data_IF_799333591077
#
_entry.id   IF_799333591077
#
_cell.length_a   1.000
_cell.length_b   1.000
_cell.length_c   1.000
_cell.angle_alpha   90.00
_cell.angle_beta   90.00
_cell.angle_gamma   90.00
#
_symmetry.space_group_name_H-M   'P 1'
#
loop_
_entity.id
_entity.type
_entity.pdbx_description
1 polymer ?
#
# COMPACT_ATOMS: atom_id res chain seq x y z
N UNK A 1 66.07 -62.57 -41.67
CA UNK A 1 64.81 -61.90 -42.53
C UNK A 1 64.36 -60.98 -41.50
N UNK A 2 64.71 -60.21 -41.23
CA UNK A 2 64.47 -58.74 -39.83
C UNK A 2 62.97 -58.47 -40.01
N UNK A 3 62.34 -59.41 -39.00
CA UNK A 3 61.03 -58.48 -38.52
C UNK A 3 61.21 -57.12 -37.57
N UNK A 4 61.02 -56.10 -38.35
CA UNK A 4 61.19 -54.71 -38.01
C UNK A 4 59.01 -54.35 -37.11
N UNK A 5 59.89 -54.50 -35.42
CA UNK A 5 58.68 -54.54 -34.69
C UNK A 5 58.20 -53.10 -34.97
N UNK A 6 57.62 -52.70 -35.37
CA UNK A 6 56.33 -51.40 -35.48
C UNK A 6 56.47 -51.01 -33.71
N UNK A 7 56.74 -49.92 -33.72
CA UNK A 7 56.86 -49.43 -32.29
C UNK A 7 55.72 -48.58 -32.17
N UNK A 8 54.51 -48.91 -31.02
CA UNK A 8 53.49 -48.41 -30.74
C UNK A 8 53.59 -46.98 -29.76
N UNK A 9 54.39 -46.26 -30.04
CA UNK A 9 55.26 -44.71 -29.43
C UNK A 9 53.98 -43.79 -29.60
N UNK A 10 52.96 -43.84 -30.88
CA UNK A 10 52.04 -42.56 -30.27
C UNK A 10 50.84 -42.61 -29.71
N UNK A 11 50.02 -44.19 -29.05
CA UNK A 11 48.74 -44.27 -28.54
C UNK A 11 49.20 -43.70 -27.06
N UNK A 12 50.13 -43.22 -26.18
CA UNK A 12 50.62 -43.67 -24.69
C UNK A 12 49.96 -42.23 -24.79
N UNK A 13 50.98 -40.81 -25.75
CA UNK A 13 50.62 -39.77 -25.63
C UNK A 13 48.80 -38.85 -26.05
N UNK A 14 48.44 -40.08 -26.95
CA UNK A 14 47.02 -39.50 -27.19
C UNK A 14 45.77 -40.26 -26.29
N UNK A 15 46.19 -41.61 -25.28
CA UNK A 15 45.85 -41.59 -24.46
C UNK A 15 45.94 -40.45 -23.06
N UNK A 16 47.15 -39.96 -23.01
CA UNK A 16 47.47 -39.16 -21.61
C UNK A 16 46.79 -38.09 -22.13
N UNK A 17 46.42 -37.28 -23.26
CA UNK A 17 46.08 -36.14 -23.86
C UNK A 17 44.52 -36.45 -23.23
N UNK A 18 44.13 -37.29 -23.54
CA UNK A 18 42.55 -37.72 -23.38
C UNK A 18 42.51 -37.44 -21.68
N UNK A 19 42.94 -38.31 -21.48
CA UNK A 19 42.88 -38.10 -19.58
C UNK A 19 42.72 -36.92 -19.09
N UNK A 20 43.78 -36.03 -19.79
CA UNK A 20 44.27 -34.95 -18.98
C UNK A 20 43.13 -33.99 -19.19
N UNK A 21 42.76 -34.29 -20.69
CA UNK A 21 41.10 -33.43 -21.33
C UNK A 21 40.07 -33.79 -19.97
N UNK A 22 39.59 -34.80 -20.08
CA UNK A 22 38.44 -34.81 -19.34
C UNK A 22 38.69 -34.98 -17.77
N UNK A 23 40.16 -34.56 -17.25
CA UNK A 23 40.86 -34.49 -15.63
C UNK A 23 40.48 -33.11 -15.61
N UNK A 24 40.91 -32.32 -16.96
CA UNK A 24 40.76 -30.80 -16.88
C UNK A 24 39.04 -30.16 -17.08
N UNK A 25 38.08 -30.86 -17.83
CA UNK A 25 37.09 -30.88 -17.70
C UNK A 25 36.23 -31.18 -16.34
N UNK A 26 36.76 -32.03 -15.45
CA UNK A 26 36.39 -32.05 -14.69
C UNK A 26 36.49 -31.57 -13.56
N UNK A 27 37.48 -31.23 -13.69
CA UNK A 27 38.35 -30.15 -12.53
C UNK A 27 37.54 -29.00 -12.69
N UNK A 28 37.26 -28.06 -13.77
CA UNK A 28 36.63 -27.03 -14.31
C UNK A 28 35.22 -27.34 -14.11
N UNK A 29 33.99 -28.03 -14.39
CA UNK A 29 32.85 -28.69 -13.85
C UNK A 29 32.50 -28.52 -12.40
N UNK A 30 33.71 -28.95 -11.31
CA UNK A 30 33.79 -28.91 -9.96
C UNK A 30 33.95 -27.73 -9.62
N UNK A 31 34.82 -27.09 -10.13
CA UNK A 31 34.78 -25.34 -9.59
C UNK A 31 33.74 -24.55 -10.09
N UNK A 32 33.51 -24.59 -11.03
CA UNK A 32 32.15 -23.76 -11.67
C UNK A 32 31.13 -24.45 -10.83
N UNK A 33 30.91 -25.32 -10.63
CA UNK A 33 29.57 -26.22 -9.57
C UNK A 33 29.77 -25.40 -7.97
N UNK A 34 30.79 -26.06 -7.39
CA UNK A 34 31.46 -25.42 -6.19
C UNK A 34 31.24 -23.86 -6.04
N UNK A 35 31.45 -22.95 -7.49
CA UNK A 35 31.32 -21.15 -6.93
C UNK A 35 30.41 -20.82 -7.30
N UNK A 36 29.28 -21.88 -7.30
CA UNK A 36 27.36 -21.55 -7.48
C UNK A 36 26.98 -21.96 -6.54
N UNK A 37 27.56 -23.02 -5.87
CA UNK A 37 26.77 -23.80 -4.48
C UNK A 37 27.17 -22.83 -3.50
N UNK A 38 28.63 -22.03 -3.52
CA UNK A 38 28.89 -21.30 -2.94
C UNK A 38 28.12 -20.06 -2.50
N UNK A 39 27.88 -19.36 -3.71
CA UNK A 39 26.93 -18.09 -4.16
C UNK A 39 25.49 -18.61 -3.46
N UNK A 40 25.15 -19.71 -3.40
CA UNK A 40 23.79 -19.98 -3.01
C UNK A 40 23.31 -19.96 -1.54
N UNK A 41 24.35 -20.47 -0.67
CA UNK A 41 24.76 -20.44 0.20
C UNK A 41 24.53 -19.02 1.43
N UNK A 42 25.63 -18.02 0.49
CA UNK A 42 25.81 -17.29 0.96
C UNK A 42 24.16 -16.20 0.49
N UNK A 43 23.67 -15.94 -0.43
CA UNK A 43 22.12 -15.61 -0.55
C UNK A 43 21.79 -16.31 -0.14
N UNK A 44 21.42 -17.34 0.06
CA UNK A 44 20.28 -17.68 1.32
C UNK A 44 20.56 -17.54 2.78
N UNK A 45 21.84 -17.36 3.02
CA UNK A 45 22.15 -16.94 4.31
C UNK A 45 21.88 -15.28 4.87
N UNK A 46 21.84 -14.47 3.64
CA UNK A 46 21.94 -13.20 3.64
C UNK A 46 20.23 -12.75 3.50
N UNK A 47 19.51 -13.63 2.58
CA UNK A 47 18.28 -13.49 2.59
C UNK A 47 17.43 -13.96 4.16
N UNK A 48 17.84 -14.90 4.52
CA UNK A 48 17.21 -15.10 5.99
C UNK A 48 17.40 -13.71 7.12
N UNK A 49 18.62 -13.29 6.83
CA UNK A 49 19.30 -12.28 7.73
C UNK A 49 18.12 -10.73 7.42
N UNK A 50 18.34 -10.64 6.12
CA UNK A 50 17.67 -9.35 5.16
C UNK A 50 15.92 -9.68 5.80
N UNK A 51 15.57 -11.01 5.65
CA UNK A 51 14.19 -11.19 6.35
C UNK A 51 14.04 -11.17 7.68
N UNK A 52 14.78 -11.75 8.59
CA UNK A 52 14.81 -11.11 9.92
C UNK A 52 15.10 -9.81 10.32
N UNK A 53 15.75 -8.68 9.69
CA UNK A 53 15.66 -7.24 10.13
C UNK A 53 14.05 -6.63 9.60
N UNK A 54 13.93 -6.92 8.30
CA UNK A 54 12.57 -6.42 8.01
C UNK A 54 11.56 -7.12 9.14
N UNK A 55 11.65 -8.39 9.68
CA UNK A 55 10.76 -8.89 10.45
C UNK A 55 10.68 -7.73 11.91
N UNK A 56 11.88 -7.40 12.41
CA UNK A 56 12.29 -6.93 13.11
C UNK A 56 11.76 -5.46 13.11
N UNK A 57 11.89 -4.98 11.17
CA UNK A 57 11.42 -3.67 11.69
C UNK A 57 9.80 -3.23 11.96
N UNK A 58 8.87 -4.63 11.68
CA UNK A 58 7.69 -4.49 11.96
C UNK A 58 7.50 -4.48 13.52
N UNK A 59 8.35 -4.70 13.68
CA UNK A 59 8.18 -5.03 15.67
C UNK A 59 8.60 -3.55 15.78
N UNK A 60 9.20 -2.81 15.55
CA UNK A 60 10.05 -1.39 15.90
C UNK A 60 8.56 -1.05 15.54
N UNK A 61 8.27 -0.78 14.23
CA UNK A 61 7.03 -0.05 14.02
C UNK A 61 5.82 -0.22 15.28
N UNK A 62 5.27 -1.57 15.11
CA UNK A 62 4.36 -1.63 16.91
C UNK A 62 5.14 -1.12 17.83
N UNK A 63 6.09 -1.17 17.85
CA UNK A 63 6.94 -0.12 19.50
C UNK A 63 6.00 1.59 19.04
N UNK A 64 6.80 1.83 18.32
CA UNK A 64 7.03 3.44 17.94
C UNK A 64 5.11 3.46 18.18
N UNK A 65 4.45 3.47 17.27
CA UNK A 65 2.48 3.47 17.21
C UNK A 65 1.95 3.31 18.49
N UNK A 66 2.54 2.18 19.31
CA UNK A 66 2.07 2.03 20.36
C UNK A 66 2.43 3.29 21.22
N UNK A 67 4.17 3.33 21.38
CA UNK A 67 4.23 4.59 22.15
C UNK A 67 3.92 5.39 21.92
N UNK A 68 3.73 6.10 20.42
CA UNK A 68 2.94 7.26 20.35
C UNK A 68 1.60 7.39 21.11
N UNK A 69 0.74 6.38 21.12
CA UNK A 69 -0.54 6.04 21.68
C UNK A 69 -0.39 6.49 23.12
N UNK A 70 0.61 6.52 23.72
CA UNK A 70 1.01 6.69 25.27
C UNK A 70 1.14 7.85 25.72
N UNK A 71 1.86 8.60 24.53
CA UNK A 71 2.45 10.20 24.76
C UNK A 71 0.93 10.84 24.08
N UNK A 72 0.39 10.79 23.27
CA UNK A 72 -1.09 11.48 22.77
C UNK A 72 -2.13 11.28 24.07
N UNK A 73 -1.69 10.51 25.53
CA UNK A 73 -2.53 10.90 26.64
C UNK A 73 -2.34 12.20 26.98
N UNK A 74 -1.31 12.69 26.78
CA UNK A 74 -0.48 13.69 27.64
C UNK A 74 -0.11 15.26 26.48
N UNK A 75 -0.95 14.86 25.38
CA UNK A 75 -0.61 15.97 24.01
C UNK A 75 -2.50 15.96 23.29
N UNK A 76 -2.38 16.74 22.35
CA UNK A 76 -3.26 16.75 21.73
C UNK A 76 -3.48 15.11 20.92
N UNK A 77 -4.69 14.50 20.88
CA UNK A 77 -4.58 13.31 19.58
C UNK A 77 -4.46 13.83 18.24
N UNK A 78 -3.51 13.46 17.57
CA UNK A 78 -3.82 13.47 16.18
C UNK A 78 -2.29 13.01 15.75
N UNK A 79 -2.34 12.38 14.68
CA UNK A 79 -1.50 11.98 13.55
C UNK A 79 -1.29 12.63 12.85
N UNK A 80 0.49 13.14 12.26
CA UNK A 80 1.31 13.87 12.12
C UNK A 80 2.55 13.15 11.97
N UNK A 81 2.84 13.61 10.58
CA UNK A 81 4.24 13.61 10.07
C UNK A 81 5.28 14.19 10.85
N UNK A 82 5.13 14.52 12.33
CA UNK A 82 6.16 14.89 13.23
C UNK A 82 6.68 13.89 14.18
N UNK A 83 5.51 13.06 14.04
CA UNK A 83 5.26 11.95 15.22
C UNK A 83 6.66 10.78 15.48
N UNK A 84 6.64 9.99 16.23
CA UNK A 84 7.99 8.94 16.36
C UNK A 84 7.94 8.38 15.03
N UNK A 85 6.89 7.52 14.97
CA UNK A 85 6.52 6.61 13.82
C UNK A 85 6.97 7.30 12.20
N UNK A 86 6.68 8.94 12.09
CA UNK A 86 6.97 9.37 10.95
C UNK A 86 8.48 9.24 10.63
N UNK A 87 8.95 9.75 11.98
CA UNK A 87 10.58 10.42 11.98
C UNK A 87 11.32 9.20 10.98
N UNK A 88 10.71 7.82 11.38
CA UNK A 88 11.98 6.27 10.95
C UNK A 88 11.84 6.39 9.65
N UNK A 89 10.92 7.00 8.61
CA UNK A 89 10.29 6.78 7.10
C UNK A 89 11.78 7.35 6.43
N UNK A 90 12.53 8.95 6.72
CA UNK A 90 13.58 9.07 5.99
C UNK A 90 15.11 8.40 6.66
N UNK A 91 15.30 7.45 7.22
CA UNK A 91 17.00 7.44 7.88
C UNK A 91 16.57 5.77 8.14
N UNK A 92 17.50 5.07 7.47
CA UNK A 92 18.25 3.69 7.29
C UNK A 92 18.64 3.49 8.80
N UNK A 93 18.38 2.20 9.45
CA UNK A 93 18.75 1.76 10.31
C UNK A 93 20.22 0.64 10.64
N UNK A 94 21.16 1.13 10.58
CA UNK A 94 22.26 0.28 10.18
C UNK A 94 22.94 -0.88 11.56
N UNK A 95 22.80 -1.95 11.41
CA UNK A 95 23.50 -3.05 12.23
C UNK A 95 24.51 -2.96 12.65
N UNK A 96 25.06 -3.71 13.38
CA UNK A 96 26.37 -3.80 13.82
C UNK A 96 27.48 -4.87 13.04
N UNK A 97 26.50 -5.74 12.04
CA UNK A 97 27.03 -7.16 11.28
C UNK A 97 27.03 -6.71 9.99
N UNK A 98 26.53 -5.17 9.74
CA UNK A 98 26.42 -4.39 8.61
C UNK A 98 24.81 -4.77 7.24
N UNK A 99 24.45 -5.11 8.01
CA UNK A 99 22.49 -5.01 7.76
C UNK A 99 22.39 -3.89 7.55
N UNK A 100 21.21 -3.61 6.58
CA UNK A 100 20.76 -2.11 6.85
C UNK A 100 19.16 -2.52 6.88
N UNK A 101 18.52 -1.85 7.75
CA UNK A 101 16.59 -1.91 7.41
C UNK A 101 15.89 -0.57 7.27
N UNK A 102 15.56 -0.38 6.59
CA UNK A 102 14.31 0.68 5.57
C UNK A 102 13.02 0.51 6.34
N UNK A 103 12.46 1.41 7.47
CA UNK A 103 11.33 1.50 7.27
C UNK A 103 10.37 2.54 6.81
N UNK A 104 9.66 2.44 6.62
CA UNK A 104 8.09 3.23 6.42
C UNK A 104 6.93 3.06 6.92
N UNK A 105 6.58 4.03 8.19
CA UNK A 105 5.32 3.73 8.67
C UNK A 105 4.20 5.10 7.95
N UNK A 106 3.27 4.72 7.60
CA UNK A 106 1.91 5.55 7.65
C UNK A 106 0.98 5.15 7.92
N UNK A 107 -0.18 6.20 8.46
CA UNK A 107 -1.21 6.28 8.97
C UNK A 107 -2.40 5.85 7.65
N UNK A 108 -3.35 5.20 8.28
CA UNK A 108 -4.35 4.65 7.28
C UNK A 108 -4.82 5.99 6.73
N UNK A 109 -5.51 6.60 7.65
CA UNK A 109 -6.13 8.23 7.50
C UNK A 109 -4.95 8.73 6.22
N UNK A 110 -3.81 8.48 6.07
CA UNK A 110 -3.65 9.01 4.33
C UNK A 110 -4.01 9.09 3.31
N UNK A 111 -5.11 8.40 3.53
CA UNK A 111 -5.70 7.94 1.85
C UNK A 111 -6.86 7.91 2.40
N UNK A 112 -7.87 8.14 1.04
CA UNK A 112 -9.70 7.74 1.66
C UNK A 112 -10.04 6.05 2.03
N UNK A 113 -10.24 6.23 3.16
CA UNK A 113 -11.22 5.02 3.20
C UNK A 113 -12.79 4.82 2.61
N UNK A 114 -12.38 4.28 1.37
CA UNK A 114 -13.60 3.83 0.64
C UNK A 114 -14.97 3.28 1.60
N UNK A 115 -14.50 2.41 2.56
CA UNK A 115 -16.07 1.86 3.70
C UNK A 115 -16.46 2.86 4.44
N UNK A 116 -16.23 4.30 4.63
CA UNK A 116 -16.40 5.57 5.30
C UNK A 116 -17.79 5.82 4.32
N UNK A 117 -17.38 5.24 2.82
CA UNK A 117 -18.94 5.85 2.39
C UNK A 117 -20.33 4.81 2.19
N UNK A 118 -20.20 3.96 3.22
CA UNK A 118 -21.21 3.68 3.90
C UNK A 118 -21.73 3.39 5.41
N UNK A 119 -22.90 3.60 5.62
CA UNK A 119 -22.89 3.73 7.11
C UNK A 119 -22.92 2.26 8.17
N UNK A 120 -22.98 1.87 9.05
CA UNK A 120 -23.17 0.72 10.11
C UNK A 120 -23.91 -0.22 9.73
N UNK A 121 -25.19 0.37 8.98
CA UNK A 121 -25.87 -0.54 8.49
C UNK A 121 -26.01 -1.17 6.95
N UNK A 122 -24.91 -0.64 6.01
CA UNK A 122 -24.28 -1.29 4.68
C UNK A 122 -24.86 -0.24 3.97
N UNK A 123 -25.92 0.91 4.85
CA UNK A 123 -26.28 2.09 3.63
C UNK A 123 -25.34 3.04 2.95
N UNK A 124 -25.14 2.76 1.93
CA UNK A 124 -24.60 4.36 1.09
C UNK A 124 -25.34 6.00 2.00
N UNK A 125 -24.09 6.34 2.49
CA UNK A 125 -24.50 7.90 3.14
C UNK A 125 -24.72 9.11 1.85
N UNK A 126 -25.69 10.32 2.24
CA UNK A 126 -26.44 11.43 1.11
C UNK A 126 -25.68 11.87 0.30
N UNK A 127 -23.99 11.97 1.13
CA UNK A 127 -22.95 12.46 -0.33
C UNK A 127 -22.32 11.66 -0.91
N UNK A 128 -22.52 10.26 -0.88
CA UNK A 128 -21.64 9.06 -1.38
C UNK A 128 -21.38 9.17 -2.90
N UNK A 129 -22.56 8.94 -3.53
CA UNK A 129 -22.63 9.15 -5.09
C UNK A 129 -22.16 10.08 -5.35
N UNK A 130 -22.43 11.71 -5.24
CA UNK A 130 -22.46 13.17 -5.61
C UNK A 130 -20.81 12.97 -5.15
N UNK A 131 -20.55 12.54 -3.78
CA UNK A 131 -19.02 12.50 -3.96
C UNK A 131 -17.91 11.86 -4.91
N UNK A 132 -18.50 10.19 -5.25
CA UNK A 132 -17.52 9.53 -6.11
C UNK A 132 -17.83 10.07 -7.21
N UNK A 133 -18.58 10.93 -7.96
CA UNK A 133 -18.94 10.90 -9.27
C UNK A 133 -17.40 11.87 -9.41
N UNK A 134 -17.30 13.09 -8.30
CA UNK A 134 -16.31 14.14 -8.56
C UNK A 134 -15.07 13.43 -8.62
N UNK A 135 -15.09 12.56 -7.52
CA UNK A 135 -13.56 11.85 -7.28
C UNK A 135 -12.62 11.24 -8.71
N UNK A 136 -13.80 9.98 -9.10
CA UNK A 136 -13.60 9.64 -10.28
C UNK A 136 -12.97 10.41 -11.78
N UNK A 137 -14.47 11.34 -11.93
CA UNK A 137 -14.52 12.30 -12.87
C UNK A 137 -12.63 13.48 -12.91
N UNK A 138 -12.19 13.41 -11.77
CA UNK A 138 -11.15 14.02 -11.02
C UNK A 138 -9.67 12.48 -11.39
N UNK A 139 -10.15 11.46 -11.02
CA UNK A 139 -8.48 10.73 -10.90
C UNK A 139 -8.79 10.44 -12.90
N UNK A 140 -9.97 10.11 -13.57
CA UNK A 140 -10.10 9.72 -15.10
C UNK A 140 -9.81 10.68 -15.56
N UNK A 141 -9.43 12.35 -15.42
CA UNK A 141 -9.10 13.07 -15.76
C UNK A 141 -7.49 13.32 -15.93
N UNK A 142 -6.88 12.67 -14.15
CA UNK A 142 -5.13 13.05 -14.12
C UNK A 142 -4.94 11.37 -14.97
N UNK A 143 -5.46 10.52 -15.12
CA UNK A 143 -4.90 8.89 -16.02
C UNK A 143 -4.00 9.56 -17.22
N UNK A 144 -2.95 8.66 -17.39
CA UNK A 144 -2.55 8.60 -18.98
C UNK A 144 -3.04 7.86 -20.02
N UNK A 145 -2.90 9.05 -20.81
CA UNK A 145 -3.17 8.36 -22.28
C UNK A 145 -4.34 9.48 -23.03
N UNK A 146 -4.51 9.15 -24.23
CA UNK A 146 -5.81 10.11 -24.65
C UNK A 146 -6.98 10.10 -24.31
N UNK A 147 -7.36 11.08 -24.28
CA UNK A 147 -9.12 10.79 -23.60
C UNK A 147 -10.08 10.01 -24.98
N UNK A 148 -10.35 9.95 -26.11
CA UNK A 148 -10.53 8.68 -26.26
C UNK A 148 -9.92 7.17 -25.50
N UNK A 149 -9.05 7.31 -25.32
CA UNK A 149 -8.90 5.97 -24.37
C UNK A 149 -9.39 6.08 -22.60
N UNK A 150 -10.56 6.93 -22.48
CA UNK A 150 -10.54 6.88 -21.07
C UNK A 150 -12.18 7.09 -21.12
N UNK A 151 -12.73 6.38 -21.61
CA UNK A 151 -14.14 6.12 -21.75
C UNK A 151 -14.86 5.06 -20.91
N UNK A 152 -14.91 6.07 -19.73
CA UNK A 152 -15.76 5.87 -18.32
C UNK A 152 -16.73 6.82 -18.12
N UNK A 153 -18.22 5.93 -16.95
CA UNK A 153 -19.05 6.86 -16.68
C UNK A 153 -18.83 6.99 -15.55
N UNK A 154 -18.38 8.37 -14.73
CA UNK A 154 -18.33 8.78 -13.49
C UNK A 154 -19.55 8.20 -12.90
N UNK A 155 -20.83 8.77 -13.17
CA UNK A 155 -22.40 8.09 -12.74
C UNK A 155 -22.16 7.04 -12.14
N UNK A 156 -22.49 5.84 -13.04
CA UNK A 156 -22.25 4.55 -13.78
C UNK A 156 -21.09 3.80 -12.99
N UNK A 157 -19.79 3.94 -12.78
CA UNK A 157 -18.87 4.01 -11.63
C UNK A 157 -19.46 4.28 -10.41
N UNK A 158 -19.59 5.00 -9.93
CA UNK A 158 -20.06 5.87 -8.45
C UNK A 158 -21.17 4.35 -7.89
N UNK A 159 -22.38 4.22 -8.76
CA UNK A 159 -23.33 3.71 -8.47
C UNK A 159 -23.04 1.86 -8.28
N UNK A 160 -22.16 1.41 -9.19
CA UNK A 160 -21.90 0.48 -9.63
C UNK A 160 -21.14 -0.28 -8.16
N UNK A 161 -19.95 1.30 -7.48
CA UNK A 161 -19.47 0.93 -6.53
C UNK A 161 -20.20 0.76 -5.25
N UNK A 162 -21.28 1.77 -4.98
CA UNK A 162 -22.00 1.80 -4.21
C UNK A 162 -22.70 0.59 -3.98
N UNK A 163 -23.69 -0.14 -5.28
CA UNK A 163 -24.23 -1.31 -4.92
C UNK A 163 -23.07 -2.91 -4.53
N UNK A 164 -22.41 -2.40 -5.08
CA UNK A 164 -20.91 -3.57 -4.82
C UNK A 164 -20.79 -3.78 -2.67
N UNK A 165 -20.64 -2.92 -2.45
CA UNK A 165 -20.90 -2.34 -0.96
C UNK A 165 -21.88 -2.52 0.26
N UNK A 166 -23.12 -1.90 -0.63
CA UNK A 166 -23.70 -1.70 0.22
C UNK A 166 -24.67 -3.76 0.57
N UNK A 167 -25.52 -3.86 1.86
CA UNK A 167 -25.87 -4.45 2.45
C UNK A 167 -27.04 -5.24 1.59
N UNK A 168 -28.03 -4.68 0.52
CA UNK A 168 -28.93 -5.39 0.00
C UNK A 168 -28.64 -6.42 -1.29
N UNK A 169 -29.40 -6.11 -2.17
CA UNK A 169 -29.51 -6.84 -3.67
C UNK A 169 -29.74 -6.30 -4.84
N UNK A 170 -30.32 -5.29 -4.71
CA UNK A 170 -30.76 -4.53 -5.85
C UNK A 170 -30.51 -3.05 -5.89
N UNK A 171 -29.74 -3.47 -7.54
CA UNK A 171 -29.74 -1.66 -8.24
C UNK A 171 -29.84 -0.56 -7.60
N UNK A 172 -29.08 0.53 -8.02
CA UNK A 172 -30.12 1.39 -7.57
C UNK A 172 -30.99 2.38 -8.74
N UNK A 173 -30.54 1.82 -9.47
CA UNK A 173 -31.36 1.75 -10.84
C UNK A 173 -32.46 0.93 -10.87
N UNK A 174 -32.90 -0.18 -10.20
CA UNK A 174 -33.70 -1.19 -10.10
C UNK A 174 -32.94 -2.29 -10.67
N UNK A 175 -33.43 -3.74 -10.74
CA UNK A 175 -33.00 -4.98 -10.89
C UNK A 175 -31.94 -5.69 -10.00
N UNK A 176 -31.67 -6.87 -10.40
CA UNK A 176 -30.72 -8.08 -9.66
C UNK A 176 -29.19 -7.61 -9.69
N UNK A 177 -28.77 -6.84 -8.71
CA UNK A 177 -27.22 -6.85 -8.34
C UNK A 177 -26.07 -7.80 -9.43
N UNK A 178 -26.43 -8.87 -8.51
CA UNK A 178 -25.95 -10.18 -9.50
C UNK A 178 -25.87 -10.26 -10.91
N UNK A 179 -26.87 -9.65 -11.14
CA UNK A 179 -27.03 -9.95 -12.75
C UNK A 179 -25.66 -10.03 -13.98
N UNK A 180 -25.36 -8.73 -13.45
CA UNK A 180 -23.75 -8.68 -14.31
C UNK A 180 -23.11 -9.97 -13.64
N UNK A 181 -22.45 -9.85 -12.31
CA UNK A 181 -21.25 -10.89 -11.86
C UNK A 181 -21.60 -12.05 -12.25
N UNK A 182 -23.17 -12.79 -12.49
CA UNK A 182 -23.17 -14.63 -12.84
C UNK A 182 -22.82 -14.41 -14.52
N UNK A 183 -22.87 -13.33 -15.16
CA UNK A 183 -22.29 -13.53 -16.58
C UNK A 183 -20.57 -13.21 -16.86
N UNK A 184 -20.22 -13.13 -16.04
CA UNK A 184 -18.49 -13.16 -15.87
C UNK A 184 -17.87 -14.76 -16.01
N UNK A 185 -16.90 -14.82 -16.22
CA UNK A 185 -15.74 -15.96 -16.27
C UNK A 185 -14.86 -15.70 -15.51
N UNK A 186 -14.39 -16.15 -14.06
CA UNK A 186 -15.67 -17.36 -13.34
C UNK A 186 -16.77 -17.04 -12.91
N UNK A 187 -18.06 -17.15 -13.23
CA UNK A 187 -19.29 -16.40 -12.69
C UNK A 187 -19.00 -15.80 -10.85
N UNK A 188 -19.54 -15.05 -10.13
CA UNK A 188 -19.48 -14.25 -9.13
C UNK A 188 -20.64 -13.63 -8.44
N UNK A 189 -20.60 -13.04 -7.94
CA UNK A 189 -21.82 -11.99 -6.66
C UNK A 189 -21.47 -11.32 -6.27
N UNK A 190 -22.26 -9.89 -6.62
CA UNK A 190 -21.50 -8.81 -5.66
C UNK A 190 -21.55 -9.68 -4.13
N UNK A 191 -20.19 -8.68 -3.72
CA UNK A 191 -19.79 -8.79 -2.09
C UNK A 191 -21.02 -8.63 -1.06
N UNK A 192 -21.50 -7.30 -1.20
CA UNK A 192 -22.66 -6.80 -0.16
C UNK A 192 -22.26 -6.95 0.88
N UNK A 193 -20.87 -5.82 1.49
CA UNK A 193 -20.32 -5.85 2.27
C UNK A 193 -18.82 -4.61 2.09
N UNK A 194 -18.60 -4.07 3.46
CA UNK A 194 -17.26 -3.07 3.16
C UNK A 194 -16.36 -4.03 2.07
N UNK A 195 -15.54 -3.28 1.39
CA UNK A 195 -13.98 -3.96 1.00
C UNK A 195 -13.30 -4.58 2.06
N UNK A 196 -12.67 -5.86 1.79
CA UNK A 196 -11.47 -6.41 2.74
C UNK A 196 -9.91 -6.03 1.80
N UNK A 197 -10.01 -5.56 0.78
CA UNK A 197 -8.87 -4.83 0.18
C UNK A 197 -9.21 -4.15 -1.04
N UNK A 198 -7.87 -3.19 -1.08
CA UNK A 198 -8.67 -2.35 -2.23
C UNK A 198 -8.38 -2.82 -3.75
N UNK A 199 -7.52 -3.77 -4.17
CA UNK A 199 -8.10 -4.75 -5.23
C UNK A 199 -9.30 -5.40 -5.38
N UNK A 200 -9.97 -5.44 -5.13
CA UNK A 200 -11.76 -5.81 -5.01
C UNK A 200 -12.37 -4.77 -5.64
N UNK A 201 -11.60 -3.65 -5.73
CA UNK A 201 -12.31 -2.79 -6.99
C UNK A 201 -12.38 -3.20 -8.46
N UNK A 202 -11.02 -4.08 -8.80
CA UNK A 202 -11.28 -4.32 -10.26
C UNK A 202 -12.15 -5.71 -10.18
N UNK A 203 -13.15 -5.99 -9.51
CA UNK A 203 -13.85 -7.18 -9.60
C UNK A 203 -15.22 -6.06 -10.44
N UNK A 204 -15.34 -4.91 -9.43
CA UNK A 204 -16.95 -4.29 -9.73
C UNK A 204 -17.23 -4.03 -11.36
N UNK A 205 -18.02 -3.73 -12.02
CA UNK A 205 -18.66 -3.36 -13.01
C UNK A 205 -17.94 -2.17 -13.26
N UNK A 206 -17.77 -1.97 -14.79
CA UNK A 206 -16.87 -0.97 -15.11
C UNK A 206 -15.71 -0.88 -15.09
N UNK A 207 -15.30 -1.55 -13.59
CA UNK A 207 -13.77 -1.22 -13.49
C UNK A 207 -12.84 -1.98 -14.16
N UNK A 208 -12.19 -1.51 -14.57
CA UNK A 208 -10.80 -2.26 -15.41
C UNK A 208 -9.76 -1.98 -14.95
N UNK A 209 -8.70 -2.76 -14.85
CA UNK A 209 -7.21 -2.82 -14.30
C UNK A 209 -6.50 -1.01 -14.31
N UNK A 210 -6.61 -0.33 -15.36
CA UNK A 210 -5.78 1.17 -15.74
C UNK A 210 -6.52 1.76 -14.27
N UNK A 211 -8.27 1.78 -14.52
CA UNK A 211 -8.72 2.48 -13.52
C UNK A 211 -8.38 2.22 -11.90
N UNK A 212 -8.33 0.82 -11.74
CA UNK A 212 -8.17 0.24 -10.66
C UNK A 212 -6.27 0.84 -10.46
N UNK A 213 -5.65 0.45 -10.98
CA UNK A 213 -4.12 1.17 -10.59
C UNK A 213 -3.81 2.73 -10.52
N UNK A 214 -4.96 3.03 -11.27
CA UNK A 214 -5.10 4.76 -11.30
C UNK A 214 -5.80 5.16 -9.78
N UNK A 215 -7.20 4.39 -9.09
CA UNK A 215 -7.21 4.27 -7.85
C UNK A 215 -6.37 4.29 -6.79
N UNK A 216 -5.52 3.37 -6.47
CA UNK A 216 -4.65 2.54 -5.77
C UNK A 216 -3.97 3.48 -4.74
N UNK A 217 -3.24 5.02 -5.51
CA UNK A 217 -2.53 5.42 -4.37
C UNK A 217 -3.12 6.68 -3.79
N UNK A 218 -4.60 6.68 -3.85
CA UNK A 218 -5.62 7.36 -3.19
C UNK A 218 -6.42 6.68 -2.16
N UNK A 219 -6.69 5.47 -2.71
CA UNK A 219 -7.64 4.44 -1.45
C UNK A 219 -7.26 3.70 -0.32
N UNK A 220 -7.73 3.79 0.77
CA UNK A 220 -7.52 2.30 1.97
C UNK A 220 -8.84 1.85 2.37
N UNK A 221 -8.96 0.58 2.29
CA UNK A 221 -10.03 -0.42 3.01
C UNK A 221 -10.10 -0.17 4.62
N UNK A 222 -9.07 0.52 5.37
CA UNK A 222 -8.63 0.66 6.28
C UNK A 222 -9.67 2.09 7.02
N UNK A 223 -9.61 1.89 8.61
CA UNK A 223 -10.58 0.63 9.27
C UNK A 223 -11.81 -0.17 8.19
N UNK A 224 -11.40 -1.51 8.71
CA UNK A 224 -12.75 -2.00 7.94
C UNK A 224 -13.95 -1.80 8.87
N UNK A 225 -13.60 -1.37 9.93
CA UNK A 225 -15.21 -0.95 10.44
C UNK A 225 -15.23 0.35 11.26
N UNK A 226 -16.06 1.43 11.19
CA UNK A 226 -16.10 2.70 11.60
C UNK A 226 -15.74 3.69 9.94
N UNK A 227 -16.02 4.52 10.59
CA UNK A 227 -16.31 5.65 8.97
C UNK A 227 -15.02 6.59 9.69
N UNK A 228 -13.86 6.78 8.49
CA UNK A 228 -12.59 7.49 8.90
C UNK A 228 -12.64 8.22 7.67
N UNK A 229 -12.77 9.12 7.53
CA UNK A 229 -12.35 10.05 6.34
C UNK A 229 -10.99 10.69 5.97
N UNK A 230 -10.37 11.48 5.06
CA UNK A 230 -8.56 11.86 5.08
C UNK A 230 -8.46 12.73 6.24
N UNK A 231 -7.11 12.47 6.45
CA UNK A 231 -6.43 12.76 7.44
C UNK A 231 -5.38 14.06 7.02
N UNK A 232 -5.84 15.66 7.45
CA UNK A 232 -5.33 16.33 6.72
C UNK A 232 -4.18 16.55 6.92
N UNK A 233 -3.38 16.18 8.40
CA UNK A 233 -1.88 16.16 8.71
C UNK A 233 -1.20 15.12 8.28
N UNK A 234 -1.27 14.38 7.44
CA UNK A 234 -0.51 13.13 6.86
C UNK A 234 -0.83 12.75 5.38
N UNK A 235 -1.81 13.13 4.96
CA UNK A 235 -2.37 12.69 3.63
C UNK A 235 -1.54 13.53 2.31
N UNK A 236 -1.03 12.89 1.14
CA UNK A 236 -0.19 13.40 -0.01
C UNK A 236 -1.37 14.26 -0.18
N UNK A 237 -0.61 15.31 -1.31
CA UNK A 237 -0.64 16.59 -1.92
C UNK A 237 -2.53 15.93 -3.27
N UNK A 238 -1.57 15.15 -3.90
CA UNK A 238 -2.83 14.08 -4.63
C UNK A 238 -4.27 13.66 -3.54
N UNK A 239 -4.54 13.47 -2.36
CA UNK A 239 -5.26 12.86 -2.19
C UNK A 239 -5.75 13.75 -0.90
N UNK A 240 -5.52 14.55 -0.70
CA UNK A 240 -5.93 16.21 -0.55
C UNK A 240 -6.63 17.03 -1.53
N UNK A 241 -6.31 16.71 -2.70
CA UNK A 241 -6.99 17.13 -3.91
C UNK A 241 -8.43 16.35 -3.99
N UNK A 242 -8.70 15.30 -3.50
CA UNK A 242 -9.86 14.49 -3.04
C UNK A 242 -10.88 14.94 -1.89
N UNK A 243 -10.02 15.71 -1.06
CA UNK A 243 -10.83 16.53 -0.21
C UNK A 243 -12.34 17.23 -0.43
N UNK A 244 -13.70 16.91 -0.19
CA UNK A 244 -14.73 16.79 -0.53
C UNK A 244 -15.65 17.98 0.08
N UNK A 245 -15.92 19.14 0.04
CA UNK A 245 -16.23 19.93 1.23
C UNK A 245 -16.78 21.24 0.23
N UNK A 246 -17.79 21.52 1.05
CA UNK A 246 -19.25 22.37 1.05
C UNK A 246 -19.97 22.91 1.90
N UNK A 247 -21.40 23.54 2.10
CA UNK A 247 -21.93 24.20 2.61
C UNK A 247 -23.09 23.72 1.63
N UNK A 248 -24.55 23.45 2.20
CA UNK A 248 -25.86 22.79 1.76
C UNK A 248 -25.58 21.78 0.63
N UNK A 249 -26.24 22.07 -0.15
CA UNK A 249 -25.68 21.65 -1.89
C UNK A 249 -24.42 21.70 -2.97
N UNK A 250 -23.38 22.93 -2.06
CA UNK A 250 -22.54 23.13 -2.80
C UNK A 250 -21.04 22.90 -2.40
N UNK A 251 -21.18 21.52 -2.82
CA UNK A 251 -19.71 20.32 -2.07
C UNK A 251 -19.22 20.31 -3.48
N UNK A 252 -17.85 20.65 -3.45
CA UNK A 252 -16.55 20.43 -4.36
C UNK A 252 -15.66 19.84 -3.97
N UNK A 253 -14.69 19.20 -4.51
CA UNK A 253 -13.20 18.73 -4.25
C UNK A 253 -12.35 20.37 -4.19
N UNK A 254 -11.57 19.96 -3.55
CA UNK A 254 -10.24 20.91 -2.82
C UNK A 254 -9.54 21.44 -4.35
N UNK A 255 -9.49 22.60 -4.54
CA UNK A 255 -8.59 23.22 -5.31
C UNK A 255 -7.12 23.29 -5.01
N UNK A 256 -6.31 23.02 -6.01
CA UNK A 256 -4.83 23.64 -5.55
C UNK A 256 -4.29 24.35 -5.05
N UNK A 257 -5.36 25.70 -5.10
CA UNK A 257 -4.96 26.81 -3.86
C UNK A 257 -5.56 26.03 -2.57
N UNK A 258 -6.30 25.77 -2.20
CA UNK A 258 -6.65 25.04 -0.69
C UNK A 258 -5.66 24.00 -0.39
N UNK A 259 -5.33 22.81 -1.64
CA UNK A 259 -4.50 21.74 -0.74
C UNK A 259 -2.95 22.57 -0.77
N UNK A 260 -2.17 23.46 -1.19
CA UNK A 260 -1.36 24.47 -0.89
C UNK A 260 -1.11 25.54 0.51
N UNK A 261 -2.52 25.21 0.65
CA UNK A 261 -3.17 25.96 2.09
C UNK A 261 -2.58 25.16 2.93
N UNK A 262 -3.45 24.04 3.01
CA UNK A 262 -3.01 23.22 3.95
C UNK A 262 -1.36 22.66 3.91
N UNK A 263 -0.93 22.69 2.65
CA UNK A 263 0.63 21.98 3.09
C UNK A 263 0.97 23.15 3.64
N UNK A 264 1.12 24.01 3.30
CA UNK A 264 1.77 25.39 3.87
C UNK A 264 1.85 25.46 5.47
N UNK A 265 0.18 25.33 5.77
CA UNK A 265 0.14 25.36 7.36
C UNK A 265 1.30 23.91 8.08
N UNK A 266 1.03 22.96 7.43
CA UNK A 266 1.57 21.77 7.85
C UNK A 266 2.77 22.21 7.98
N UNK A 267 3.67 22.61 6.67
CA UNK A 267 5.41 23.37 6.79
C UNK A 267 5.44 24.35 7.70
N UNK A 268 4.42 24.98 8.25
CA UNK A 268 4.39 26.30 9.35
C UNK A 268 4.09 25.74 10.68
N UNK A 269 4.02 24.45 10.79
CA UNK A 269 3.98 24.00 11.79
C UNK A 269 2.38 23.57 12.50
N UNK A 270 1.99 24.02 12.15
CA UNK A 270 -0.13 23.94 12.15
C UNK A 270 -0.16 22.69 11.91
N UNK A 271 -0.94 21.88 13.37
CA UNK A 271 -1.53 20.82 13.54
C UNK A 271 -2.73 21.06 13.53
N UNK A 272 -3.52 20.30 12.42
CA UNK A 272 -5.32 20.42 11.61
C UNK A 272 -5.94 19.44 13.06
N UNK A 273 -6.83 19.95 13.22
CA UNK A 273 -7.55 18.88 14.21
C UNK A 273 -9.73 19.47 13.82
N UNK A 274 -10.30 18.71 15.06
CA UNK A 274 -12.01 18.84 14.22
C UNK A 274 -12.27 19.71 14.96
N UNK A 275 -12.16 20.62 15.89
CA UNK A 275 -12.19 21.94 16.30
C UNK A 275 -12.26 21.96 17.58
N UNK A 276 -12.57 22.48 18.69
CA UNK A 276 -12.60 22.25 19.76
C UNK A 276 -11.98 23.76 20.80
N UNK A 277 -12.18 23.55 22.24
CA UNK A 277 -11.93 24.85 22.73
C UNK A 277 -10.32 25.30 22.76
N UNK A 278 -9.93 24.47 23.00
CA UNK A 278 -8.24 23.96 23.04
C UNK A 278 -7.65 24.71 21.58
N UNK A 279 -6.47 25.97 21.77
CA UNK A 279 -5.98 26.76 21.15
C UNK A 279 -4.06 25.76 20.83
N UNK A 280 -4.45 24.55 21.15
CA UNK A 280 -3.27 24.03 20.81
C UNK A 280 -3.63 23.31 19.56
N UNK A 281 -4.39 23.50 18.09
CA UNK A 281 -4.44 22.90 17.03
C UNK A 281 -5.13 23.93 16.24
N UNK A 282 -4.74 23.85 14.61
CA UNK A 282 -5.71 25.27 13.64
C UNK A 282 -6.90 24.02 13.73
N UNK A 283 -8.16 24.68 13.57
CA UNK A 283 -9.55 24.06 12.77
C UNK A 283 -9.50 23.96 11.66
N UNK A 284 -9.50 22.64 11.42
CA UNK A 284 -9.68 22.38 9.60
C UNK A 284 -10.60 22.89 9.15
N UNK A 285 -12.00 23.19 9.76
CA UNK A 285 -12.97 23.64 8.85
C UNK A 285 -13.11 25.56 8.68
N UNK A 286 -11.94 25.99 9.76
CA UNK A 286 -11.51 27.12 9.08
C UNK A 286 -10.71 27.43 7.87
N UNK A 287 -9.65 26.25 7.72
CA UNK A 287 -8.99 26.17 7.14
C UNK A 287 -9.40 25.91 5.34
N UNK A 288 -10.04 25.11 5.90
CA UNK A 288 -10.71 24.37 4.45
C UNK A 288 -12.26 25.50 3.74
N UNK A 289 -12.89 26.36 4.82
CA UNK A 289 -14.22 26.39 4.49
C UNK A 289 -15.73 26.38 4.31
N UNK A 290 -15.58 25.04 5.27
CA UNK A 290 -17.41 24.59 4.97
C UNK A 290 -16.97 22.94 5.64
N UNK A 291 -17.66 22.24 5.65
CA UNK A 291 -17.95 21.03 6.21
C UNK A 291 -16.96 20.10 5.13
N UNK A 292 -16.60 19.11 5.53
CA UNK A 292 -15.93 17.96 4.87
C UNK A 292 -16.38 16.54 4.60
N UNK A 293 -16.58 16.12 3.72
CA UNK A 293 -17.58 14.71 3.47
C UNK A 293 -16.00 14.02 2.59
N UNK A 294 -16.45 12.71 2.84
CA UNK A 294 -16.42 12.14 4.83
C UNK A 294 -15.63 12.77 5.64
N UNK A 295 -16.61 12.34 6.48
CA UNK A 295 -15.80 13.54 8.09
C UNK A 295 -14.04 13.09 8.06
N UNK A 296 -13.25 14.53 8.32
CA UNK A 296 -11.79 14.05 8.53
C UNK A 296 -11.27 13.36 9.80
N UNK A 297 -10.20 12.02 9.51
CA UNK A 297 -9.74 11.95 10.75
C UNK A 297 -8.64 12.34 11.16
N UNK A 298 -8.51 12.42 12.38
CA UNK A 298 -7.07 13.22 12.78
C UNK A 298 -6.65 12.01 13.64
N UNK A 299 -7.22 11.19 13.64
CA UNK A 299 -6.40 10.11 14.60
C UNK A 299 -6.75 8.85 14.11
N UNK A 300 -5.37 8.00 14.11
CA UNK A 300 -5.59 6.37 13.56
C UNK A 300 -5.14 5.53 14.25
N UNK A 301 -6.07 4.56 14.14
CA UNK A 301 -5.77 2.91 14.90
C UNK A 301 -4.79 1.57 14.05
N UNK A 302 -4.71 2.59 12.79
CA UNK A 302 -4.04 1.44 11.87
C UNK A 302 -3.30 2.09 10.67
N UNK A 303 -2.08 1.50 10.74
CA UNK A 303 -1.25 2.09 10.15
C UNK A 303 -0.84 1.19 8.92
N UNK A 304 0.30 1.68 7.73
CA UNK A 304 0.52 0.64 6.80
C UNK A 304 1.90 1.06 7.21
N UNK A 305 2.88 -0.27 7.22
CA UNK A 305 4.07 -0.70 7.44
C UNK A 305 5.20 -1.30 6.40
N UNK A 306 5.67 -0.63 5.80
CA UNK A 306 6.87 -1.38 5.16
C UNK A 306 8.53 -1.44 5.41
N UNK A 307 8.44 -2.39 5.56
CA UNK A 307 9.92 -2.97 6.59
C UNK A 307 10.75 -3.33 5.25
N UNK A 308 11.90 -3.09 4.29
CA UNK A 308 13.14 -3.56 3.92
C UNK A 308 14.36 -4.00 4.49
N UNK A 309 14.57 -5.24 4.93
CA UNK A 309 16.24 -5.00 5.10
C UNK A 309 16.63 -5.67 4.14
N UNK A 310 18.01 -5.50 4.17
CA UNK A 310 19.32 -5.67 3.18
C UNK A 310 20.15 -6.07 3.94
N UNK A 311 20.74 -6.98 3.68
CA UNK A 311 22.67 -7.35 3.85
C UNK A 311 22.84 -7.89 2.29
N UNK A 312 24.14 -7.06 2.26
CA UNK A 312 25.07 -7.34 0.66
C UNK A 312 23.92 -7.11 -0.34
N UNK A 313 23.98 -7.58 -1.47
CA UNK A 313 22.90 -7.41 -2.48
C UNK A 313 21.59 -8.14 -1.90
N UNK A 314 21.44 -8.86 -1.08
CA UNK A 314 19.86 -9.06 -0.46
C UNK A 314 19.37 -8.30 0.02
N UNK A 315 17.90 -8.21 -0.67
CA UNK A 315 17.07 -7.30 0.26
C UNK A 315 15.71 -8.45 0.22
N UNK A 316 15.11 -8.00 1.40
CA UNK A 316 13.37 -8.53 1.86
C UNK A 316 12.84 -7.81 2.45
N UNK A 317 11.30 -7.57 1.62
CA UNK A 317 10.43 -6.60 2.15
C UNK A 317 9.36 -7.39 2.86
N UNK A 318 8.94 -6.28 3.53
CA UNK A 318 6.96 -6.94 4.52
C UNK A 318 6.68 -5.62 4.40
N UNK A 319 5.49 -5.80 3.74
CA UNK A 319 4.29 -5.34 4.08
C UNK A 319 2.91 -5.47 4.57
N UNK A 320 2.96 -4.54 5.68
CA UNK A 320 2.13 -5.26 6.69
C UNK A 320 1.26 -4.41 7.00
N UNK A 321 0.10 -4.51 7.18
CA UNK A 321 -0.70 -3.17 8.32
C UNK A 321 -0.79 -3.68 9.53
N UNK A 322 -0.95 -2.62 10.40
CA UNK A 322 -1.47 -2.85 11.87
C UNK A 322 -2.43 -2.22 12.36
N UNK A 323 -2.83 -2.75 13.66
CA UNK A 323 -3.94 -1.92 14.08
C UNK A 323 -3.57 -1.76 15.76
N UNK A 324 -3.47 -0.77 16.21
CA UNK A 324 -3.00 -0.33 17.73
C UNK A 324 -4.69 0.05 18.71
N UNK A 325 -5.66 0.00 18.21
CA UNK A 325 -6.66 0.28 18.59
C UNK A 325 -7.25 -0.72 20.04
N UNK A 326 -6.89 -1.96 19.90
CA UNK A 326 -7.47 -3.19 20.54
C UNK A 326 -6.28 -4.06 21.86
N UNK A 327 -5.21 -4.00 20.90
CA UNK A 327 -4.51 -5.06 21.56
C UNK A 327 -2.95 -4.26 21.80
N UNK A 328 -2.44 -5.18 22.78
CA UNK A 328 -0.67 -4.72 23.08
C UNK A 328 0.03 -6.18 22.91
N UNK A 329 0.55 -6.48 21.80
CA UNK A 329 1.02 -5.72 20.98
C UNK A 329 -0.11 -5.74 19.95
N UNK A 330 0.46 -4.55 18.86
CA UNK A 330 -0.82 -3.86 17.78
C UNK A 330 -1.17 -5.39 16.88
N UNK A 331 -2.07 -6.03 16.35
CA UNK A 331 -2.83 -6.67 15.75
C UNK A 331 -2.11 -6.28 13.95
N UNK A 332 -2.08 -7.54 13.51
CA UNK A 332 -1.98 -7.54 12.34
C UNK A 332 -2.64 -7.84 11.38
N UNK A 333 -3.14 -7.09 10.67
CA UNK A 333 -4.63 -7.39 10.07
C UNK A 333 -3.69 -8.03 8.35
N UNK A 334 -2.81 -7.38 8.14
CA UNK A 334 -2.43 -7.82 6.51
C UNK A 334 -0.59 -8.04 7.04
N UNK A 335 0.04 -9.54 6.14
CA UNK A 335 1.12 -9.40 6.04
C UNK A 335 1.65 -9.59 4.21
N UNK A 336 2.11 -9.44 4.00
CA UNK A 336 3.04 -9.71 2.63
C UNK A 336 4.37 -9.76 2.95
N UNK A 337 5.07 -10.98 2.55
CA UNK A 337 6.55 -10.50 1.96
C UNK A 337 6.76 -10.85 0.66
N UNK A 338 7.88 -10.32 0.24
CA UNK A 338 8.06 -9.41 -1.06
C UNK A 338 9.76 -10.15 -0.96
#
# INVERSE_FOLDING_TARGET
MLVATRRRRGFVLVAVIFFAVLLFSSVAAFMRRSTVDAAIVRNRDAAARAEALARGGIQLAGALILQDRIDETERLAAETRFDAWAAVNDSPILTADGGELRLQVADSGARLNINALVDAEGTPTPNAEAFLVHFFEKVIDEMPGRPEEKLYDPDELARNLLDWVDADDVRQQGGLEDAYYQEQDPRYRAANRPLLSVEEIGLVEGFDRKLADALEPYLTVYPLAGSSGINPNTAPSWVLAALYFGSGSDFRLASRKKVRGILRGREGGDMFCAGGEDQACTWFDDVIGGQVYPEPSFQSDVFHVRAEGIYGDVRRRIDAVLDRGGENPPRILSWQLR
#
